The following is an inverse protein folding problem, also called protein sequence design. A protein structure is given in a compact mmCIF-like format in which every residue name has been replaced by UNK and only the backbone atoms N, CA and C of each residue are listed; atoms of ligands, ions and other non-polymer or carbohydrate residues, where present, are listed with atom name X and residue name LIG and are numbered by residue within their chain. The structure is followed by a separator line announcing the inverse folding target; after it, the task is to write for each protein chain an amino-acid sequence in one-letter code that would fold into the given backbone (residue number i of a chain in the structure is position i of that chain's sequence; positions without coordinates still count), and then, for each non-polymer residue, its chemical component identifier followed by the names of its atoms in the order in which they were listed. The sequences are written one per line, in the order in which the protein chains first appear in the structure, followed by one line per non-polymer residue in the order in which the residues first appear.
data_IF_098186891500
#
_entry.id   IF_098186891500
#
_cell.length_a   1.000
_cell.length_b   1.000
_cell.length_c   1.000
_cell.angle_alpha   90.00
_cell.angle_beta   90.00
_cell.angle_gamma   90.00
#
_symmetry.space_group_name_H-M   'P 1'
#
loop_
_entity.id
_entity.type
_entity.pdbx_description
1 polymer ?
#
# COMPACT_ATOMS: atom_id res chain seq x y z
N UNK A 1 -10.11 -2.43 22.10
CA UNK A 1 -9.18 -1.91 20.82
C UNK A 1 -9.39 -1.11 20.20
N UNK A 2 -8.40 -0.25 20.76
CA UNK A 2 -8.75 1.35 19.89
C UNK A 2 -7.82 1.32 18.81
N UNK A 3 -8.52 1.59 18.18
CA UNK A 3 -7.86 1.92 16.45
C UNK A 3 -8.16 3.63 16.54
N UNK A 4 -7.40 3.96 17.65
CA UNK A 4 -6.90 5.53 17.62
C UNK A 4 -5.07 5.57 17.18
N UNK A 5 -5.12 5.61 16.02
CA UNK A 5 -3.41 6.53 16.22
C UNK A 5 -3.43 7.56 17.23
N UNK A 6 -3.19 7.62 18.22
CA UNK A 6 -3.33 8.59 19.33
C UNK A 6 -2.61 9.99 18.91
N UNK A 7 -3.45 10.92 17.93
CA UNK A 7 -2.25 11.82 17.64
C UNK A 7 -2.42 12.90 18.82
N UNK A 8 -0.98 13.08 18.88
CA UNK A 8 -0.84 14.83 19.07
C UNK A 8 -0.32 15.13 17.68
N UNK A 9 -1.26 15.25 17.14
CA UNK A 9 -0.77 16.47 15.85
C UNK A 9 0.47 17.60 16.58
N UNK A 10 1.34 16.92 16.08
CA UNK A 10 2.48 18.19 16.36
C UNK A 10 2.93 17.60 18.09
N UNK A 11 3.78 16.61 17.99
CA UNK A 11 4.66 16.91 19.62
C UNK A 11 5.61 17.67 19.45
N UNK A 12 5.09 18.79 19.90
CA UNK A 12 6.24 20.36 20.59
C UNK A 12 7.58 19.44 20.72
N UNK A 13 8.67 19.14 20.29
CA UNK A 13 9.86 18.79 21.13
C UNK A 13 11.04 17.46 20.25
N UNK A 14 9.59 17.15 19.14
CA UNK A 14 11.11 16.13 18.21
C UNK A 14 11.45 17.17 17.01
N UNK A 15 12.92 17.60 17.44
CA UNK A 15 13.63 18.51 16.29
C UNK A 15 12.96 17.47 14.77
N UNK A 16 13.29 18.78 14.04
CA UNK A 16 11.79 18.91 12.74
C UNK A 16 13.02 17.83 11.35
N UNK A 17 14.58 17.87 12.05
CA UNK A 17 15.14 16.93 11.62
C UNK A 17 14.84 15.48 11.74
N UNK A 18 14.94 14.86 12.66
CA UNK A 18 14.66 13.79 13.08
C UNK A 18 13.45 12.91 12.84
N UNK A 19 12.34 13.93 12.42
CA UNK A 19 11.18 13.79 11.98
C UNK A 19 10.92 13.10 10.95
N UNK A 20 11.73 14.53 10.06
CA UNK A 20 11.90 14.08 8.10
C UNK A 20 12.76 13.16 8.25
N UNK A 21 13.69 12.60 8.86
CA UNK A 21 14.95 11.88 8.41
C UNK A 21 14.00 10.07 8.78
N UNK A 22 13.04 9.87 9.74
CA UNK A 22 11.95 8.78 9.51
C UNK A 22 11.37 8.93 8.64
N UNK A 23 10.79 9.75 8.30
CA UNK A 23 9.82 9.53 6.55
C UNK A 23 10.67 8.81 5.39
N UNK A 24 12.13 9.90 5.68
CA UNK A 24 12.34 9.66 4.29
C UNK A 24 12.47 8.68 3.18
N UNK A 25 12.57 7.31 3.80
CA UNK A 25 12.79 5.83 3.68
C UNK A 25 11.46 5.73 3.26
N UNK A 26 9.91 6.29 3.60
CA UNK A 26 8.81 5.69 3.12
C UNK A 26 8.43 6.71 1.89
N UNK A 27 9.11 8.18 1.66
CA UNK A 27 8.93 8.98 0.96
C UNK A 27 10.12 8.40 -0.41
N UNK A 28 10.99 7.87 -0.31
CA UNK A 28 11.83 7.21 -1.32
C UNK A 28 11.11 5.60 -2.59
N UNK A 29 10.36 5.21 -1.02
CA UNK A 29 9.67 4.12 -1.41
C UNK A 29 8.36 5.02 -2.63
N UNK A 30 7.69 5.77 -1.55
CA UNK A 30 5.96 6.23 -2.29
C UNK A 30 7.13 6.86 -3.93
N UNK A 31 8.03 7.05 -3.91
CA UNK A 31 8.68 8.03 -5.40
C UNK A 31 8.74 6.92 -5.94
N UNK A 32 9.51 5.88 -5.72
CA UNK A 32 9.30 4.66 -6.72
C UNK A 32 7.98 4.35 -7.14
N UNK A 33 7.21 3.67 -6.05
CA UNK A 33 5.82 3.96 -6.22
C UNK A 33 5.13 4.28 -7.66
N UNK A 34 4.54 5.44 -7.74
CA UNK A 34 4.20 6.95 -8.23
C UNK A 34 5.61 7.10 -9.87
N UNK A 35 6.52 6.78 -9.92
CA UNK A 35 7.42 6.68 -10.88
C UNK A 35 7.16 5.26 -12.10
N UNK A 36 6.94 4.04 -10.71
CA UNK A 36 6.16 3.31 -11.86
C UNK A 36 4.57 2.90 -12.19
N UNK A 37 3.92 3.93 -11.77
CA UNK A 37 2.73 4.10 -11.54
C UNK A 37 2.62 5.21 -13.16
N UNK A 38 3.85 6.65 -13.02
CA UNK A 38 3.51 7.29 -14.49
C UNK A 38 4.13 6.61 -15.61
N UNK A 39 5.04 5.90 -15.60
CA UNK A 39 5.63 4.77 -16.31
C UNK A 39 4.79 4.57 -17.43
N UNK A 40 3.97 2.99 -16.18
CA UNK A 40 2.60 2.44 -16.73
C UNK A 40 1.47 3.25 -17.51
N UNK A 41 1.15 3.92 -17.23
CA UNK A 41 0.52 4.31 -17.65
C UNK A 41 0.68 5.40 -18.81
N UNK A 42 1.69 5.95 -19.01
CA UNK A 42 2.66 6.45 -20.43
C UNK A 42 2.94 5.15 -20.79
N UNK A 43 3.09 4.04 -20.75
CA UNK A 43 3.34 3.16 -21.98
C UNK A 43 1.88 2.27 -21.95
N UNK A 44 0.93 2.66 -21.64
CA UNK A 44 -0.49 2.52 -22.04
C UNK A 44 -0.44 0.66 -21.47
N UNK A 45 0.19 0.34 -20.50
CA UNK A 45 -0.06 -0.65 -19.33
C UNK A 45 -1.16 -0.54 -18.66
N UNK A 46 -1.44 0.38 -17.87
CA UNK A 46 -2.32 0.89 -16.83
C UNK A 46 -3.13 1.50 -17.57
N UNK A 47 -4.82 1.55 -17.07
CA UNK A 47 -5.45 2.93 -17.56
C UNK A 47 -5.08 3.93 -18.03
N UNK A 48 -5.75 4.51 -18.38
CA UNK A 48 -5.96 5.50 -19.64
C UNK A 48 -6.41 6.37 -17.67
N UNK A 49 -6.34 7.79 -17.49
CA UNK A 49 -7.24 9.02 -16.09
C UNK A 49 -7.00 8.14 -14.82
N UNK A 50 -5.93 7.52 -14.76
CA UNK A 50 -5.33 6.56 -13.38
C UNK A 50 -4.72 8.35 -12.70
N UNK A 51 -5.60 8.65 -11.63
CA UNK A 51 -4.77 9.92 -10.44
C UNK A 51 -3.80 8.83 -9.72
N UNK A 52 -2.71 9.33 -10.29
CA UNK A 52 -1.15 8.27 -10.15
C UNK A 52 -0.87 8.57 -8.56
N UNK A 53 -0.75 9.74 -8.23
CA UNK A 53 -0.71 10.22 -6.84
C UNK A 53 -2.05 9.45 -5.73
N UNK A 54 -2.80 9.64 -5.60
CA UNK A 54 -4.27 8.92 -5.34
C UNK A 54 -4.29 7.62 -5.34
N UNK A 55 -3.33 7.12 -6.45
CA UNK A 55 -3.98 5.59 -6.60
C UNK A 55 -2.40 4.70 -5.70
N UNK A 56 -1.48 5.74 -6.08
CA UNK A 56 0.21 5.09 -4.91
C UNK A 56 -0.37 5.19 -3.40
N UNK A 57 -1.05 6.14 -2.87
CA UNK A 57 -1.24 5.95 -1.26
C UNK A 57 -2.04 5.10 -1.21
N UNK A 58 -3.44 4.84 -2.06
CA UNK A 58 -4.42 3.65 -2.17
C UNK A 58 -3.51 2.34 -2.44
N UNK A 59 -2.70 2.01 -3.02
CA UNK A 59 -2.18 0.64 -2.99
C UNK A 59 -0.88 0.40 -2.04
N UNK A 60 -0.48 1.31 -1.51
CA UNK A 60 0.51 1.41 -0.41
C UNK A 60 -0.05 1.59 0.74
N UNK A 61 -1.55 1.82 1.15
CA UNK A 61 -2.01 1.42 2.37
C UNK A 61 -3.02 0.17 2.48
N UNK A 62 -3.34 -0.60 0.81
CA UNK A 62 -3.50 -1.96 0.68
C UNK A 62 -2.15 -2.66 1.04
N UNK A 63 -1.07 -2.37 0.64
CA UNK A 63 0.14 -3.39 0.57
C UNK A 63 0.34 -3.28 1.97
N UNK A 64 0.22 -2.59 2.74
CA UNK A 64 -0.06 -2.24 4.71
C UNK A 64 -0.64 -3.63 5.28
N UNK A 65 -1.97 -3.11 4.79
CA UNK A 65 -2.96 -4.09 5.46
C UNK A 65 -2.87 -5.56 4.71
N UNK A 66 -2.83 -5.55 3.54
CA UNK A 66 -2.88 -6.79 3.01
C UNK A 66 -1.38 -7.86 4.22
N UNK A 67 -0.10 -7.37 4.46
CA UNK A 67 0.58 -7.92 5.13
C UNK A 67 0.60 -7.82 6.54
N UNK A 68 -0.14 -6.95 6.68
CA UNK A 68 -0.55 -6.92 8.61
C UNK A 68 -1.12 -8.10 8.65
N UNK A 69 -2.24 -8.50 7.85
CA UNK A 69 -3.07 -9.76 8.04
C UNK A 69 -2.75 -10.84 7.43
N UNK A 70 -1.97 -11.12 6.30
CA UNK A 70 -1.22 -12.00 6.24
C UNK A 70 -0.50 -12.50 7.46
N UNK A 71 0.64 -12.14 8.20
CA UNK A 71 1.28 -11.87 8.94
C UNK A 71 0.72 -12.30 10.60
N UNK A 72 -0.25 -11.08 10.97
CA UNK A 72 -0.73 -11.28 12.17
C UNK A 72 -1.48 -12.22 11.96
N UNK A 73 -2.64 -12.02 11.19
CA UNK A 73 -4.27 -13.34 10.95
C UNK A 73 -3.64 -14.55 10.35
N UNK A 74 -2.64 -14.91 10.53
CA UNK A 74 -2.20 -16.11 9.60
C UNK A 74 -2.94 -17.31 10.03
N UNK A 75 -3.39 -17.45 11.44
CA UNK A 75 -4.11 -18.46 11.93
C UNK A 75 -5.91 -18.92 11.65
N UNK A 76 -5.74 -17.50 11.53
CA UNK A 76 -7.56 -16.89 11.03
C UNK A 76 -7.67 -16.99 9.46
N UNK A 77 -6.38 -16.72 9.26
CA UNK A 77 -6.97 -17.39 7.42
C UNK A 77 -6.38 -18.60 7.13
N UNK A 78 -6.07 -19.52 8.27
CA UNK A 78 -5.79 -21.17 8.14
C UNK A 78 -7.63 -21.50 8.47
N UNK A 79 -7.89 -21.37 9.66
CA UNK A 79 -8.65 -22.27 10.64
C UNK A 79 -10.03 -21.43 9.72
N UNK A 80 -10.29 -20.54 9.55
CA UNK A 80 -11.99 -19.77 9.34
C UNK A 80 -12.39 -19.52 7.41
N UNK A 81 -10.36 -19.05 7.10
CA UNK A 81 -11.21 -19.07 5.78
C UNK A 81 -10.65 -19.82 4.74
N UNK A 82 -9.92 -21.33 5.60
CA UNK A 82 -9.48 -22.25 4.67
C UNK A 82 -8.04 -22.04 3.78
N UNK A 83 -7.68 -20.71 3.74
CA UNK A 83 -6.60 -20.28 2.72
C UNK A 83 -5.46 -20.05 3.91
N UNK A 84 -4.14 -20.46 3.02
CA UNK A 84 -2.95 -19.88 3.12
C UNK A 84 -2.75 -18.39 3.43
N UNK A 85 -1.78 -18.23 4.24
CA UNK A 85 -1.32 -16.42 4.30
C UNK A 85 -0.40 -16.54 2.97
N UNK A 86 0.01 -17.06 2.23
CA UNK A 86 0.61 -16.63 0.92
C UNK A 86 -0.17 -16.41 -0.23
N UNK A 87 -0.77 -17.58 0.06
CA UNK A 87 -2.02 -17.95 -1.12
C UNK A 87 -2.95 -16.13 -1.09
N UNK A 88 -3.37 -15.90 0.32
CA UNK A 88 -4.37 -14.86 0.21
C UNK A 88 -3.23 -13.09 -0.11
N UNK A 89 -1.93 -13.27 0.14
CA UNK A 89 -0.64 -12.37 -0.16
C UNK A 89 -1.28 -12.21 -1.42
N UNK A 90 -0.65 -13.08 -2.45
CA UNK A 90 -0.71 -13.38 -3.72
C UNK A 90 -1.98 -12.95 -4.60
N UNK A 91 -2.98 -13.67 -3.84
CA UNK A 91 -4.34 -13.35 -4.98
C UNK A 91 -4.68 -11.50 -4.78
N UNK A 92 -4.42 -11.51 -3.25
CA UNK A 92 -4.70 -9.81 -2.78
C UNK A 92 -4.16 -8.48 -4.20
N UNK A 93 -2.27 -9.12 -4.23
CA UNK A 93 -2.15 -8.60 -5.34
C UNK A 93 -2.63 -8.46 -6.58
N UNK A 94 -3.07 -9.92 -7.01
CA UNK A 94 -3.30 -9.61 -8.62
C UNK A 94 -4.37 -9.24 -8.50
N UNK A 95 -5.59 -8.88 -7.08
CA UNK A 95 -6.37 -8.09 -7.26
C UNK A 95 -6.34 -6.73 -7.59
N UNK A 96 -5.58 -5.84 -6.95
CA UNK A 96 -5.30 -4.34 -6.62
C UNK A 96 -4.22 -4.06 -7.79
N UNK A 97 -3.83 -5.10 -8.75
CA UNK A 97 -3.15 -4.98 -9.99
C UNK A 97 -3.93 -4.84 -10.83
N UNK A 98 -5.04 -5.48 -11.24
CA UNK A 98 -6.20 -5.52 -12.35
C UNK A 98 -6.90 -4.44 -11.78
N UNK A 99 -7.24 -3.87 -10.56
CA UNK A 99 -7.91 -2.89 -10.17
C UNK A 99 -6.78 -1.30 -11.04
N UNK A 100 -6.00 -1.06 -11.66
CA UNK A 100 -5.52 -0.68 -12.06
C UNK A 100 -4.78 -0.94 -13.57
N UNK A 101 -5.39 -1.86 -13.85
CA UNK A 101 -4.64 -2.41 -15.12
C UNK A 101 -5.82 -1.95 -16.46
N UNK A 102 -5.30 -1.71 -17.43
CA UNK A 102 -5.62 -1.09 -18.59
C UNK A 102 -7.04 -2.36 -18.69
N UNK A 103 -8.36 -1.70 -19.04
CA UNK A 103 -9.88 -2.46 -19.66
C UNK A 103 -9.09 -3.50 -20.54
N UNK A 104 -9.42 -5.23 -20.92
CA UNK A 104 -8.80 -5.63 -21.77
C UNK A 104 -10.51 -5.40 -23.05
N UNK A 105 -9.81 -4.94 -24.30
CA UNK A 105 -10.53 -4.54 -25.57
C UNK A 105 -11.59 -5.87 -25.67
#
# INVERSE_FOLDING_TARGET
MEYETHEPDIQAGIENEARTECYHPGEQMFGYLTRALHKGVAEGSLRSGLEVEKAALILWACTIGIFVTGERKSQYLIEFHKTKPESFVTAAYDLILRSISKEAD
#
